data_IF_529581605972
#
_entry.id   IF_529581605972
#
_cell.length_a   1.000
_cell.length_b   1.000
_cell.length_c   1.000
_cell.angle_alpha   90.00
_cell.angle_beta   90.00
_cell.angle_gamma   90.00
#
_symmetry.space_group_name_H-M   'P 1'
#
loop_
_entity.id
_entity.type
_entity.pdbx_description
1 polymer ?
#
# COMPACT_ATOMS: atom_id res chain seq x y z
N UNK A 1 -3.45 -3.47 -20.66
CA UNK A 1 -3.94 -4.30 -19.07
C UNK A 1 -4.56 -5.12 -19.41
N UNK A 2 -5.94 -4.90 -20.13
CA UNK A 2 -6.74 -6.03 -20.16
C UNK A 2 -6.48 -7.10 -21.23
N UNK A 3 -5.00 -7.24 -22.22
CA UNK A 3 -4.20 -7.83 -23.04
C UNK A 3 -3.56 -9.01 -22.41
N UNK A 4 -2.68 -8.31 -21.23
CA UNK A 4 -1.80 -8.73 -20.54
C UNK A 4 -1.87 -10.37 -20.29
N UNK A 5 -0.65 -11.29 -20.57
CA UNK A 5 -0.71 -12.44 -20.81
C UNK A 5 -1.63 -13.30 -21.62
N UNK A 6 -2.46 -12.73 -22.61
CA UNK A 6 -3.37 -13.17 -23.53
C UNK A 6 -2.74 -13.38 -25.12
N UNK A 7 -3.01 -14.09 -26.03
CA UNK A 7 -2.69 -13.81 -26.75
C UNK A 7 -2.01 -12.91 -28.29
N UNK A 8 -3.67 -12.08 -27.40
CA UNK A 8 -3.36 -10.06 -27.99
C UNK A 8 -2.70 -9.35 -28.11
N UNK A 9 -1.26 -9.90 -26.62
CA UNK A 9 -0.66 -9.29 -26.32
C UNK A 9 0.78 -9.61 -26.62
N UNK A 10 0.70 -10.63 -27.86
CA UNK A 10 1.72 -11.28 -28.54
C UNK A 10 2.15 -12.37 -27.66
N UNK A 11 2.49 -13.07 -28.39
CA UNK A 11 3.59 -14.58 -28.25
C UNK A 11 4.89 -14.67 -28.76
N UNK A 12 5.82 -15.35 -27.76
CA UNK A 12 6.88 -16.42 -28.16
C UNK A 12 6.70 -17.46 -28.57
N UNK A 13 7.41 -18.15 -29.07
CA UNK A 13 7.34 -19.15 -29.59
C UNK A 13 8.92 -19.70 -28.81
N UNK A 14 8.88 -20.92 -28.68
CA UNK A 14 10.09 -21.22 -28.58
C UNK A 14 10.11 -22.90 -28.49
N UNK A 15 10.81 -23.33 -29.71
CA UNK A 15 11.36 -24.78 -30.08
C UNK A 15 12.54 -25.33 -29.45
N UNK A 16 12.03 -26.73 -29.63
CA UNK A 16 13.26 -27.22 -29.51
C UNK A 16 14.55 -27.36 -30.40
N UNK A 17 15.71 -26.79 -30.00
CA UNK A 17 16.52 -27.02 -31.11
C UNK A 17 17.51 -28.29 -31.27
N UNK A 18 16.81 -29.90 -30.67
CA UNK A 18 16.89 -31.19 -31.29
C UNK A 18 16.56 -31.09 -32.14
N UNK A 19 17.04 -31.70 -33.42
CA UNK A 19 16.44 -31.85 -34.69
C UNK A 19 15.23 -33.03 -34.94
N UNK A 20 15.38 -34.10 -33.81
CA UNK A 20 14.14 -35.09 -33.99
C UNK A 20 13.02 -34.43 -32.76
N UNK A 21 12.93 -33.34 -32.21
CA UNK A 21 12.23 -32.90 -30.94
C UNK A 21 11.23 -31.94 -32.09
N UNK A 22 9.68 -32.60 -32.44
CA UNK A 22 9.12 -31.25 -32.38
C UNK A 22 8.01 -30.30 -31.41
N UNK A 23 9.14 -30.59 -30.52
CA UNK A 23 8.33 -29.67 -29.23
C UNK A 23 8.26 -28.05 -29.00
N UNK A 24 7.14 -27.52 -29.32
CA UNK A 24 6.78 -26.27 -28.97
C UNK A 24 6.43 -25.44 -28.12
N UNK A 25 6.69 -24.75 -27.21
CA UNK A 25 6.00 -24.14 -26.47
C UNK A 25 5.77 -22.80 -26.14
N UNK A 26 4.51 -22.17 -26.21
CA UNK A 26 4.17 -20.84 -26.27
C UNK A 26 3.89 -20.16 -25.33
N UNK A 27 4.28 -18.66 -24.83
CA UNK A 27 4.61 -18.41 -23.93
C UNK A 27 3.88 -16.64 -24.53
N UNK A 28 3.02 -16.62 -23.43
CA UNK A 28 1.92 -15.08 -23.83
C UNK A 28 2.95 -14.05 -23.36
N UNK A 29 2.77 -12.62 -23.93
CA UNK A 29 3.64 -11.41 -23.61
C UNK A 29 3.27 -10.92 -21.71
N UNK A 30 3.80 -10.38 -21.15
CA UNK A 30 3.14 -9.78 -19.75
C UNK A 30 4.36 -8.40 -19.93
N UNK A 31 3.04 -7.89 -19.79
CA UNK A 31 3.46 -6.00 -18.88
C UNK A 31 4.40 -5.73 -17.87
N UNK A 32 4.67 -6.90 -16.77
CA UNK A 32 5.06 -6.76 -15.26
C UNK A 32 4.78 -5.50 -14.63
N UNK A 33 3.83 -4.85 -15.27
CA UNK A 33 3.25 -3.56 -14.50
C UNK A 33 2.46 -4.18 -13.27
N UNK A 34 3.04 -2.87 -12.19
CA UNK A 34 2.16 -3.45 -10.61
C UNK A 34 0.61 -3.01 -11.27
N UNK A 35 0.68 -2.50 -11.55
CA UNK A 35 -1.30 -1.96 -11.97
C UNK A 35 -2.18 -3.16 -12.93
N UNK A 36 -1.43 -3.80 -13.41
CA UNK A 36 -1.81 -4.59 -14.21
C UNK A 36 -2.55 -5.87 -13.37
N UNK A 37 -3.67 -5.93 -13.57
CA UNK A 37 -3.99 -7.11 -12.52
C UNK A 37 -3.46 -8.48 -12.81
N UNK A 38 -3.69 -8.95 -13.81
CA UNK A 38 -2.54 -10.32 -14.14
C UNK A 38 -0.85 -10.33 -13.52
N UNK A 39 -0.38 -8.91 -14.02
CA UNK A 39 0.97 -9.36 -13.24
C UNK A 39 0.78 -9.20 -11.52
N UNK A 40 -0.04 -8.10 -11.42
CA UNK A 40 0.19 -7.85 -9.94
C UNK A 40 -0.30 -9.25 -9.05
N UNK A 41 -1.34 -10.13 -9.74
CA UNK A 41 -1.87 -11.41 -8.84
C UNK A 41 -0.73 -12.00 -8.58
N UNK A 42 0.05 -12.68 -9.82
CA UNK A 42 1.38 -13.44 -9.88
C UNK A 42 2.00 -12.67 -9.23
N UNK A 43 2.52 -11.95 -8.83
CA UNK A 43 3.46 -10.79 -8.06
C UNK A 43 3.00 -11.34 -6.69
N UNK A 44 1.88 -10.64 -6.12
CA UNK A 44 1.07 -10.99 -5.06
C UNK A 44 1.36 -12.61 -4.62
N UNK A 45 0.92 -13.61 -5.18
CA UNK A 45 1.23 -15.02 -4.81
C UNK A 45 2.60 -15.66 -4.70
N UNK A 46 3.28 -15.04 -5.29
CA UNK A 46 4.82 -15.14 -5.56
C UNK A 46 5.99 -14.60 -4.39
N UNK A 47 5.03 -13.29 -3.40
CA UNK A 47 5.45 -12.83 -2.48
C UNK A 47 5.24 -13.65 -1.21
N UNK A 48 3.21 -14.12 -1.19
CA UNK A 48 3.14 -15.21 -0.58
C UNK A 48 3.95 -16.03 -0.06
N UNK A 49 4.13 -16.80 -1.21
CA UNK A 49 4.76 -18.17 -1.14
C UNK A 49 6.48 -18.10 -0.50
N UNK A 50 6.90 -17.06 -0.83
CA UNK A 50 8.57 -16.33 -0.23
C UNK A 50 8.15 -16.08 1.23
N UNK A 51 7.89 -15.21 1.42
CA UNK A 51 6.94 -14.85 3.01
C UNK A 51 6.15 -16.21 3.60
N UNK A 52 5.73 -17.03 3.15
CA UNK A 52 5.57 -18.25 3.95
C UNK A 52 6.74 -18.99 5.02
N UNK A 53 8.15 -18.67 4.49
CA UNK A 53 9.01 -19.54 4.77
C UNK A 53 9.81 -18.73 5.75
N UNK A 54 9.58 -17.34 5.64
CA UNK A 54 10.47 -16.41 6.40
C UNK A 54 9.42 -15.37 7.19
N UNK A 55 8.48 -15.63 7.89
CA UNK A 55 8.06 -14.85 8.90
C UNK A 55 7.40 -15.57 10.02
N UNK A 56 7.54 -15.59 11.10
CA UNK A 56 7.87 -16.33 12.47
C UNK A 56 6.45 -16.65 12.57
N UNK A 57 6.35 -17.83 13.00
CA UNK A 57 4.85 -18.41 13.63
C UNK A 57 4.79 -17.87 14.93
N UNK A 58 4.06 -16.40 15.14
CA UNK A 58 3.69 -15.87 16.11
C UNK A 58 2.37 -15.40 15.95
N UNK A 59 1.51 -14.37 16.55
CA UNK A 59 0.24 -14.03 16.27
C UNK A 59 1.18 -12.38 16.00
N UNK A 60 0.00 -11.98 14.77
CA UNK A 60 0.50 -10.59 14.65
C UNK A 60 -1.19 -9.84 14.54
N UNK A 61 -0.66 -8.53 14.17
CA UNK A 61 -2.02 -7.57 14.24
C UNK A 61 -1.38 -6.60 12.84
N UNK A 62 -2.42 -6.78 12.15
CA UNK A 62 -2.49 -5.77 11.17
C UNK A 62 -3.23 -4.48 11.98
N UNK A 63 -2.57 -3.08 11.50
CA UNK A 63 -3.07 -2.23 11.54
C UNK A 63 -3.07 -1.01 9.80
N UNK A 64 -3.78 -0.13 9.91
CA UNK A 64 -3.97 0.67 8.83
C UNK A 64 -3.93 2.34 9.60
N UNK A 65 -2.93 3.08 8.89
CA UNK A 65 -2.86 4.25 8.98
C UNK A 65 -3.38 5.84 7.82
N UNK A 66 -4.18 5.98 8.22
CA UNK A 66 -5.06 6.95 7.27
C UNK A 66 -4.39 8.34 7.59
N UNK A 67 -4.89 8.72 6.37
CA UNK A 67 -4.72 10.33 6.74
C UNK A 67 -5.74 11.38 6.25
N UNK A 68 -6.47 12.30 6.83
CA UNK A 68 -7.22 12.47 6.63
C UNK A 68 -7.48 13.06 5.06
N UNK A 69 -8.26 13.59 4.00
CA UNK A 69 -8.86 13.92 2.67
C UNK A 69 -8.18 14.79 2.54
N UNK A 70 -8.36 16.24 3.41
CA UNK A 70 -8.09 17.26 3.17
C UNK A 70 -6.49 17.48 2.92
N UNK A 71 -6.29 16.15 3.44
CA UNK A 71 -4.14 16.30 3.15
C UNK A 71 -3.84 15.39 1.70
N UNK A 72 -4.79 14.74 0.95
CA UNK A 72 -4.86 13.93 0.21
C UNK A 72 -4.11 14.13 -1.07
N UNK A 73 -4.65 15.66 -1.71
CA UNK A 73 -4.28 16.15 -2.84
C UNK A 73 -2.87 16.86 -2.77
N UNK A 74 -2.00 16.87 -1.42
CA UNK A 74 -0.90 17.14 -0.84
C UNK A 74 0.28 16.35 -1.95
N UNK A 75 -0.44 15.06 -1.37
CA UNK A 75 0.19 13.83 -1.55
C UNK A 75 0.24 13.07 -3.35
N UNK A 76 -0.74 13.73 -3.97
CA UNK A 76 -0.56 13.37 -5.42
C UNK A 76 0.11 14.74 -6.42
N UNK A 77 0.36 15.75 -5.60
CA UNK A 77 1.65 16.86 -6.31
C UNK A 77 2.85 16.95 -5.75
N UNK A 78 2.74 16.01 -4.23
CA UNK A 78 4.23 16.00 -3.75
C UNK A 78 4.71 14.09 -3.79
N UNK A 79 4.45 13.28 -4.40
CA UNK A 79 4.78 12.39 -4.53
C UNK A 79 5.52 12.31 -3.43
N UNK A 80 6.91 12.54 -3.90
CA UNK A 80 8.08 12.31 -2.66
C UNK A 80 7.82 11.80 -1.21
N UNK A 81 7.04 12.73 -0.69
CA UNK A 81 6.22 12.40 0.84
C UNK A 81 5.73 11.09 0.87
N UNK A 82 5.03 10.64 -0.16
CA UNK A 82 4.88 8.94 0.12
C UNK A 82 6.40 8.10 0.27
N UNK A 83 7.66 8.29 -0.08
CA UNK A 83 8.70 7.64 0.82
C UNK A 83 9.09 8.04 2.29
N UNK A 84 8.08 8.51 3.44
CA UNK A 84 8.64 8.93 4.41
C UNK A 84 7.34 7.66 5.18
N UNK A 85 6.07 8.09 4.57
CA UNK A 85 5.13 7.39 5.27
C UNK A 85 5.03 6.21 5.88
N UNK A 86 5.95 5.13 5.22
CA UNK A 86 6.07 4.13 5.68
C UNK A 86 7.07 3.85 7.17
N UNK A 87 7.99 4.92 7.00
CA UNK A 87 8.67 4.82 8.47
C UNK A 87 8.06 5.43 9.24
N UNK A 88 7.06 6.55 9.21
CA UNK A 88 6.27 7.39 9.93
C UNK A 88 5.50 6.39 10.84
N UNK A 89 4.79 6.12 10.09
CA UNK A 89 3.78 4.88 10.74
C UNK A 89 4.83 3.52 11.12
N UNK A 90 5.76 2.95 10.49
CA UNK A 90 6.82 1.86 11.54
C UNK A 90 7.33 3.03 12.83
N UNK A 91 7.41 4.03 13.09
CA UNK A 91 8.22 4.29 14.24
C UNK A 91 7.22 4.47 15.32
N UNK A 92 5.85 4.83 15.23
CA UNK A 92 5.03 4.76 15.94
C UNK A 92 5.21 3.23 16.78
N UNK A 93 5.01 1.87 16.39
CA UNK A 93 5.65 0.59 16.87
C UNK A 93 6.82 0.32 17.40
N UNK A 94 7.86 0.55 16.31
CA UNK A 94 9.14 0.54 16.66
C UNK A 94 9.53 1.36 18.43
N UNK A 95 9.36 2.46 18.33
CA UNK A 95 8.84 3.54 19.89
C UNK A 95 8.21 2.40 20.95
N UNK A 96 7.28 2.21 20.68
CA UNK A 96 6.43 1.64 21.74
C UNK A 96 7.04 -0.04 22.08
N UNK A 97 7.39 -0.50 21.29
CA UNK A 97 8.60 -1.54 21.51
C UNK A 97 10.09 -1.09 22.24
N UNK A 98 10.54 -0.05 21.64
CA UNK A 98 12.09 -0.05 22.17
C UNK A 98 11.77 0.64 23.81
N UNK A 99 9.96 1.31 24.31
CA UNK A 99 9.94 1.45 25.70
C UNK A 99 9.89 0.59 26.26
N UNK A 100 9.99 -0.83 25.78
CA UNK A 100 10.02 -1.78 26.47
C UNK A 100 11.00 -2.59 26.42
N UNK A 101 12.36 -2.44 25.81
CA UNK A 101 13.19 -3.34 25.38
C UNK A 101 13.00 -4.42 24.45
N UNK A 102 11.86 -4.25 23.66
CA UNK A 102 11.83 -5.44 22.75
C UNK A 102 11.93 -5.21 21.41
N UNK A 103 12.74 -6.46 20.43
CA UNK A 103 12.78 -5.70 19.14
C UNK A 103 11.56 -6.61 18.29
N UNK A 104 11.21 -5.87 17.29
CA UNK A 104 9.63 -6.37 16.97
C UNK A 104 10.07 -6.29 15.61
N UNK A 105 9.12 -7.80 14.78
CA UNK A 105 8.77 -7.83 13.55
C UNK A 105 7.51 -6.92 12.43
N UNK A 106 8.03 -6.20 11.85
CA UNK A 106 7.07 -4.79 11.19
C UNK A 106 7.56 -5.59 9.41
N UNK A 107 6.24 -5.39 9.25
CA UNK A 107 6.26 -5.46 7.79
C UNK A 107 5.07 -4.42 6.81
N UNK A 108 5.01 -3.63 5.82
CA UNK A 108 4.44 -2.59 5.54
C UNK A 108 4.40 -2.44 4.33
N UNK A 109 2.97 -1.72 3.81
CA UNK A 109 2.86 -1.38 2.61
C UNK A 109 2.13 -0.21 2.07
N UNK A 110 2.49 0.61 1.34
CA UNK A 110 1.92 2.58 0.66
C UNK A 110 0.59 1.66 0.10
N UNK A 111 -0.05 1.96 0.30
CA UNK A 111 -1.04 2.01 -1.03
C UNK A 111 -1.86 3.71 -1.26
N UNK A 112 -2.18 3.92 -2.25
CA UNK A 112 -2.00 5.54 -2.20
C UNK A 112 -3.76 5.16 -3.43
N UNK A 113 -4.64 4.40 -3.68
CA UNK A 113 -5.83 4.25 -3.60
C UNK A 113 -6.84 3.87 -3.09
N UNK A 114 -8.42 4.70 -2.83
CA UNK A 114 -9.16 4.27 -2.67
C UNK A 114 -9.96 3.07 -3.00
N UNK A 115 -11.31 2.79 -2.52
CA UNK A 115 -12.07 1.94 -3.35
C UNK A 115 -12.56 2.36 -5.04
N UNK A 116 -12.86 3.47 -5.32
CA UNK A 116 -12.81 4.56 -6.34
C UNK A 116 -12.04 4.95 -7.39
N UNK A 117 -10.81 3.86 -7.18
CA UNK A 117 -9.72 4.52 -7.79
C UNK A 117 -9.09 6.07 -7.44
N UNK A 118 -9.67 6.77 -6.60
CA UNK A 118 -9.16 8.11 -6.12
C UNK A 118 -8.11 8.07 -5.50
N UNK A 119 -7.15 9.26 -5.18
CA UNK A 119 -6.22 9.54 -3.97
C UNK A 119 -6.63 9.32 -2.86
N UNK A 120 -5.76 8.09 -2.36
CA UNK A 120 -6.60 7.73 -0.85
C UNK A 120 -5.16 7.44 -0.52
N UNK A 121 -3.71 8.28 0.22
CA UNK A 121 -2.18 7.25 0.67
C UNK A 121 -2.87 6.83 2.01
N UNK A 122 -2.62 5.76 2.55
CA UNK A 122 -2.40 4.90 3.34
C UNK A 122 -1.55 3.85 3.81
N UNK A 123 -1.62 3.62 4.94
CA UNK A 123 -0.26 2.47 5.31
C UNK A 123 -0.87 1.52 5.63
N UNK A 124 -0.65 0.22 5.34
CA UNK A 124 -0.87 -1.08 6.01
C UNK A 124 0.08 -1.79 6.21
N UNK A 125 0.18 -1.81 7.97
CA UNK A 125 0.90 -2.18 8.89
C UNK A 125 1.06 -4.14 9.49
N UNK A 126 1.45 -4.41 8.90
CA UNK A 126 1.62 -5.59 10.27
C UNK A 126 3.14 -5.90 10.82
N UNK A 127 2.40 -6.24 11.90
CA UNK A 127 3.46 -5.96 13.89
C UNK A 127 3.14 -7.68 14.41
N UNK A 128 4.18 -8.33 14.98
CA UNK A 128 4.57 -8.98 15.52
C UNK A 128 3.49 -8.72 17.01
N UNK A 129 2.80 -9.65 17.70
CA UNK A 129 2.47 -9.23 18.95
C UNK A 129 3.29 -9.42 19.79
N UNK A 130 4.57 -9.98 20.03
CA UNK A 130 5.35 -9.92 21.03
C UNK A 130 7.06 -9.68 19.78
N UNK A 131 8.02 -9.61 20.69
CA UNK A 131 9.25 -9.07 20.59
C UNK A 131 10.25 -9.68 21.16
N UNK A 132 11.82 -10.22 20.61
CA UNK A 132 12.40 -10.83 21.67
C UNK A 132 13.62 -9.46 22.14
N UNK A 133 13.83 -9.47 24.06
CA UNK A 133 14.40 -8.77 24.45
C UNK A 133 16.08 -8.96 24.55
N UNK A 134 16.42 -8.25 24.94
CA UNK A 134 18.28 -8.10 25.22
C UNK A 134 18.51 -9.82 25.71
N UNK A 135 17.40 -10.31 26.47
CA UNK A 135 17.89 -11.82 26.67
C UNK A 135 17.97 -12.82 25.81
N UNK A 136 17.51 -12.69 24.30
CA UNK A 136 16.82 -13.37 23.12
C UNK A 136 15.68 -14.20 23.74
N UNK A 137 14.82 -13.45 24.81
CA UNK A 137 13.27 -14.29 24.89
C UNK A 137 12.22 -13.60 24.69
N UNK A 138 11.38 -14.52 23.95
CA UNK A 138 9.88 -13.95 23.36
C UNK A 138 9.17 -13.00 24.69
N UNK A 139 8.79 -12.07 24.66
CA UNK A 139 7.55 -11.25 25.05
C UNK A 139 6.56 -10.75 24.71
N UNK A 140 5.68 -10.55 24.64
CA UNK A 140 4.23 -10.67 24.57
C UNK A 140 4.04 -8.64 24.54
N UNK A 141 3.54 -8.13 23.32
CA UNK A 141 3.40 -6.67 23.28
C UNK A 141 2.35 -6.18 22.66
N UNK A 142 1.07 -5.53 23.17
CA UNK A 142 0.01 -4.98 23.01
C UNK A 142 0.02 -3.13 22.35
N UNK A 143 -0.42 -2.53 21.36
CA UNK A 143 -0.54 -1.32 21.12
C UNK A 143 -1.79 -0.66 21.40
N UNK A 144 -1.85 0.46 21.36
CA UNK A 144 -3.01 1.50 22.11
C UNK A 144 -3.19 2.49 21.21
N UNK A 145 -4.55 2.04 20.50
CA UNK A 145 -4.69 2.44 19.74
C UNK A 145 -4.95 4.06 19.28
N UNK A 146 -4.96 4.86 20.53
CA UNK A 146 -5.03 6.64 20.63
C UNK A 146 -3.69 6.78 20.76
N UNK A 147 -2.72 6.01 21.32
CA UNK A 147 -1.42 6.43 21.18
C UNK A 147 -0.87 6.54 19.71
N UNK A 148 -1.16 5.35 19.00
CA UNK A 148 -1.15 5.13 17.92
C UNK A 148 -1.43 6.39 17.01
N UNK A 149 -2.74 6.77 17.10
CA UNK A 149 -3.36 7.71 16.50
C UNK A 149 -2.37 9.11 16.60
N UNK A 150 -2.46 9.57 17.62
CA UNK A 150 -2.06 10.58 18.35
C UNK A 150 -0.42 10.68 17.83
N UNK A 151 0.60 9.84 18.07
CA UNK A 151 1.84 9.93 17.40
C UNK A 151 2.13 9.90 15.78
N UNK A 152 0.93 9.28 15.06
CA UNK A 152 0.67 9.13 13.76
C UNK A 152 0.32 11.07 13.42
N UNK A 153 -0.46 11.36 13.85
CA UNK A 153 -0.52 12.73 13.62
C UNK A 153 0.17 13.49 14.02
N UNK A 154 0.90 13.63 14.96
CA UNK A 154 2.37 14.28 15.31
C UNK A 154 3.30 13.65 14.44
N UNK A 155 3.93 12.71 14.03
CA UNK A 155 4.71 12.18 12.96
C UNK A 155 4.30 13.47 11.56
N UNK A 156 3.31 12.97 11.40
CA UNK A 156 2.81 13.34 9.46
C UNK A 156 2.74 15.36 9.88
N UNK A 157 2.15 15.63 10.84
CA UNK A 157 2.06 16.97 11.11
C UNK A 157 3.95 17.38 10.92
N UNK A 158 4.79 17.01 11.74
CA UNK A 158 6.07 17.55 11.69
C UNK A 158 6.60 17.13 10.38
N UNK A 159 6.22 16.21 9.58
CA UNK A 159 6.89 15.93 8.25
C UNK A 159 6.37 16.98 7.41
N UNK A 160 5.24 17.66 7.40
CA UNK A 160 4.88 18.59 6.80
C UNK A 160 5.31 20.11 7.04
N UNK A 161 4.81 20.13 8.09
CA UNK A 161 5.73 21.46 8.82
C UNK A 161 7.02 21.80 8.08
N UNK A 162 8.13 19.97 8.33
CA UNK A 162 9.77 20.59 7.39
C UNK A 162 9.09 21.04 5.94
N UNK A 163 8.14 20.31 5.24
CA UNK A 163 7.98 20.17 4.01
C UNK A 163 7.76 21.62 3.35
N UNK A 164 8.05 22.54 4.00
CA UNK A 164 7.65 24.22 3.30
C UNK A 164 8.43 24.59 2.85
N UNK A 165 10.18 24.49 3.88
CA UNK A 165 10.96 25.09 3.58
C UNK A 165 11.94 24.28 2.65
N UNK A 166 11.66 22.41 2.51
CA UNK A 166 11.99 21.73 1.30
C UNK A 166 11.18 22.25 -0.05
N UNK A 167 10.07 23.19 0.04
CA UNK A 167 9.75 23.82 -1.64
C UNK A 167 8.29 22.93 -2.16
N UNK A 168 7.60 22.24 -1.03
CA UNK A 168 6.25 21.81 -1.02
C UNK A 168 5.39 22.19 -2.42
N UNK A 169 5.02 21.66 -2.98
CA UNK A 169 4.14 22.02 -3.95
C UNK A 169 2.92 22.11 -3.58
N UNK A 170 2.12 23.49 -3.58
CA UNK A 170 0.57 23.84 -3.40
C UNK A 170 -0.37 23.40 -4.37
N UNK A 171 -1.25 22.08 -4.29
CA UNK A 171 -2.66 22.05 -4.73
C UNK A 171 -3.23 23.03 -5.11
N UNK A 172 -4.13 23.09 -6.76
CA UNK A 172 -4.96 23.59 -6.74
C UNK A 172 -5.78 24.32 -5.93
N UNK A 173 -6.46 23.00 -5.38
CA UNK A 173 -7.37 22.79 -4.07
C UNK A 173 -7.07 23.86 -3.02
N UNK A 174 -5.49 24.68 -2.78
CA UNK A 174 -5.40 25.15 -1.80
C UNK A 174 -4.22 26.27 -2.27
N UNK A 175 -5.36 27.12 -3.14
CA UNK A 175 -4.84 28.67 -3.41
C UNK A 175 -4.37 29.95 -2.87
N UNK A 176 -5.02 29.68 -1.35
CA UNK A 176 -5.42 30.55 -0.44
C UNK A 176 -3.86 30.66 0.60
N UNK A 177 -3.08 29.28 0.19
CA UNK A 177 -1.96 29.21 0.34
C UNK A 177 -0.68 29.82 0.53
N UNK A 178 -0.10 31.00 0.96
CA UNK A 178 0.91 31.46 0.28
C UNK A 178 2.21 31.89 1.04
N UNK A 179 1.73 32.32 2.31
CA UNK A 179 2.79 32.07 3.90
C UNK A 179 3.12 30.98 4.35
N UNK A 180 4.29 31.07 5.17
CA UNK A 180 4.44 29.96 6.26
C UNK A 180 3.25 29.76 6.80
N UNK A 181 2.51 30.61 8.01
CA UNK A 181 1.86 31.13 8.77
C UNK A 181 0.42 30.15 8.15
N UNK A 182 0.00 30.47 7.07
CA UNK A 182 -1.13 29.77 6.49
C UNK A 182 -1.00 27.88 6.19
N UNK A 183 0.50 28.10 6.02
CA UNK A 183 0.56 26.17 5.75
C UNK A 183 0.60 25.81 7.13
N UNK A 184 1.33 26.47 8.48
CA UNK A 184 1.04 26.16 10.00
C UNK A 184 -0.35 25.81 10.34
N UNK A 185 -0.78 26.56 9.86
CA UNK A 185 -2.60 26.96 10.41
C UNK A 185 -3.42 25.51 9.83
N UNK A 186 -2.93 25.34 7.99
CA UNK A 186 -3.34 24.14 7.56
C UNK A 186 -3.12 23.25 8.17
N UNK A 187 -1.79 23.08 8.45
CA UNK A 187 -1.06 21.34 9.08
C UNK A 187 -1.63 21.08 10.50
N UNK A 188 -1.79 22.23 11.34
CA UNK A 188 -2.18 21.93 12.98
C UNK A 188 -3.48 21.63 12.79
N UNK A 189 -4.34 22.39 11.88
CA UNK A 189 -6.06 22.15 11.78
C UNK A 189 -6.32 21.30 11.04
N UNK A 190 -5.50 20.43 10.26
CA UNK A 190 -6.05 19.36 9.06
C UNK A 190 -6.77 18.07 10.06
N UNK A 191 -7.52 17.84 9.64
CA UNK A 191 -8.26 16.42 9.97
C UNK A 191 -9.08 16.50 10.80
N UNK A 192 -8.93 17.83 12.19
CA UNK A 192 -9.54 17.68 13.21
C UNK A 192 -9.78 16.85 13.73
N UNK A 193 -11.03 15.65 14.15
CA UNK A 193 -11.22 14.25 14.83
C UNK A 193 -10.85 13.29 13.60
N UNK A 194 -10.52 13.30 12.32
CA UNK A 194 -10.27 12.47 11.24
C UNK A 194 -9.28 11.46 11.17
N UNK A 195 -8.43 11.67 11.56
CA UNK A 195 -6.96 10.86 11.68
C UNK A 195 -7.19 9.84 12.46
N UNK A 196 -7.26 8.72 12.17
CA UNK A 196 -7.95 6.99 11.80
C UNK A 196 -6.75 5.90 11.88
N UNK A 197 -6.41 5.39 12.75
CA UNK A 197 -5.63 4.25 12.88
C UNK A 197 -6.43 3.25 13.07
N UNK A 198 -6.91 1.76 12.10
CA UNK A 198 -7.93 0.52 12.52
C UNK A 198 -6.71 0.02 12.60
N UNK A 199 -7.07 -1.02 14.06
CA UNK A 199 -6.19 -2.16 14.45
C UNK A 199 -7.26 -3.44 14.05
N UNK A 200 -6.84 -4.73 13.38
CA UNK A 200 -7.46 -6.01 13.46
C UNK A 200 -7.84 -6.24 15.20
N UNK A 201 -8.80 -7.69 14.99
CA UNK A 201 -8.26 -8.38 16.24
C UNK A 201 -6.52 -9.22 16.05
N UNK A 202 -6.37 -9.84 16.52
CA UNK A 202 -4.96 -10.17 16.32
C UNK A 202 -5.31 -12.00 15.88
N UNK A 203 -4.34 -12.16 14.68
CA UNK A 203 -4.35 -13.47 13.77
C UNK A 203 -3.10 -14.43 14.23
N UNK A 204 -3.87 -15.54 14.54
CA UNK A 204 -2.97 -16.53 15.23
C UNK A 204 -2.37 -16.89 13.96
N UNK A 205 -0.51 -17.54 14.29
CA UNK A 205 0.08 -17.48 12.86
C UNK A 205 0.60 -17.35 11.86
N UNK A 206 1.71 -16.74 11.82
CA UNK A 206 2.57 -16.14 10.66
C UNK A 206 1.37 -16.32 8.53
N UNK A 207 1.28 -17.51 8.80
CA UNK A 207 0.66 -18.14 7.67
C UNK A 207 -0.76 -17.60 7.40
N UNK A 208 -1.49 -16.97 8.45
CA UNK A 208 -2.88 -16.87 7.83
C UNK A 208 -2.69 -15.19 7.72
N UNK A 209 -1.79 -14.60 8.44
CA UNK A 209 -1.32 -13.46 8.16
C UNK A 209 -1.00 -13.06 7.27
N UNK A 210 0.18 -13.94 6.40
CA UNK A 210 0.66 -13.76 5.09
C UNK A 210 -0.50 -13.99 4.12
N UNK A 211 -1.40 -14.47 4.26
CA UNK A 211 -2.67 -15.08 3.17
C UNK A 211 -3.54 -13.86 3.19
N UNK A 212 -3.90 -13.42 4.44
CA UNK A 212 -4.88 -11.67 4.54
C UNK A 212 -4.06 -10.51 3.47
N UNK A 213 -2.51 -11.19 4.35
CA UNK A 213 -1.77 -9.58 3.62
C UNK A 213 -1.69 -9.49 2.64
N UNK A 214 -0.95 -10.84 1.93
CA UNK A 214 -0.79 -11.14 0.60
C UNK A 214 -1.83 -10.09 -0.24
N UNK A 215 -2.88 -10.58 -0.36
CA UNK A 215 -4.34 -9.62 -0.86
C UNK A 215 -4.10 -8.59 -0.47
N UNK A 216 -3.97 -7.34 0.01
CA UNK A 216 -3.79 -6.00 0.18
C UNK A 216 -2.22 -5.99 -0.53
N UNK A 217 -1.09 -5.92 -0.01
CA UNK A 217 0.06 -5.46 0.15
C UNK A 217 0.30 -5.28 -1.58
N UNK A 218 0.28 -6.48 -2.94
CA UNK A 218 0.49 -6.56 -3.50
C UNK A 218 -0.22 -6.31 -4.79
N UNK A 219 -1.53 -6.20 -3.98
CA UNK A 219 -2.73 -6.18 -5.21
C UNK A 219 -2.80 -5.08 -5.93
N UNK A 220 -3.26 -5.37 -7.39
CA UNK A 220 -3.27 -4.01 -8.34
C UNK A 220 -4.36 -3.25 -7.89
N UNK A 221 -4.41 -2.21 -8.36
CA UNK A 221 -5.67 -1.30 -7.74
C UNK A 221 -7.21 -1.55 -8.01
N UNK A 222 -7.30 -2.87 -9.16
CA UNK A 222 -8.73 -2.73 -9.65
C UNK A 222 -7.96 -4.75 -10.68
N UNK A 223 -9.23 -5.01 -9.45
CA UNK A 223 -9.40 -6.80 -10.20
C UNK A 223 -9.35 -6.56 -11.46
N UNK A 224 -9.43 -7.85 -12.33
CA UNK A 224 -10.06 -7.74 -13.60
C UNK A 224 -11.52 -8.38 -13.14
N UNK A 225 -11.92 -8.84 -12.51
CA UNK A 225 -13.37 -9.44 -12.36
C UNK A 225 -13.86 -8.26 -11.67
N UNK A 226 -13.68 -6.99 -11.33
CA UNK A 226 -14.28 -5.91 -11.36
C UNK A 226 -14.35 -4.68 -12.46
N UNK A 227 -13.85 -5.17 -13.49
CA UNK A 227 -13.64 -4.20 -14.86
C UNK A 227 -14.58 -5.00 -15.02
N UNK A 228 -16.53 -4.53 -15.36
CA UNK A 228 -17.59 -5.11 -16.36
C UNK A 228 -17.03 -5.20 -18.04
N UNK A 229 -17.53 -5.79 -18.70
CA UNK A 229 -17.13 -6.48 -19.78
C UNK A 229 -17.20 -4.74 -20.74
N UNK A 230 -16.16 -4.74 -21.64
CA UNK A 230 -15.88 -3.26 -22.59
C UNK A 230 -16.16 -3.05 -23.94
N UNK A 231 -16.95 -4.58 -24.83
CA UNK A 231 -16.76 -4.32 -26.20
C UNK A 231 -17.64 -3.06 -26.56
N UNK A 232 -16.71 -2.53 -27.20
CA UNK A 232 -17.20 -1.06 -28.24
C UNK A 232 -18.26 0.08 -27.07
N UNK A 233 -17.55 0.39 -25.93
CA UNK A 233 -18.02 1.26 -24.61
C UNK A 233 -16.82 2.18 -24.61
N UNK A 234 -17.54 3.24 -24.62
CA UNK A 234 -16.83 4.96 -24.43
C UNK A 234 -16.44 4.53 -22.69
N UNK A 235 -17.32 3.91 -22.03
CA UNK A 235 -17.39 4.01 -20.46
C UNK A 235 -17.11 2.81 -20.21
N UNK A 236 -16.80 2.39 -18.98
CA UNK A 236 -16.44 1.40 -18.31
C UNK A 236 -17.03 1.85 -17.02
N UNK A 237 -17.48 0.46 -16.25
CA UNK A 237 -18.09 0.26 -15.00
C UNK A 237 -17.40 -0.66 -13.92
N UNK A 238 -17.43 -0.42 -12.53
CA UNK A 238 -16.53 -1.13 -11.96
C UNK A 238 -17.47 -1.26 -10.66
N UNK A 239 -17.49 -2.28 -10.18
CA UNK A 239 -18.60 -2.16 -8.27
C UNK A 239 -17.61 -2.06 -6.91
N UNK A 240 -18.05 -1.21 -6.01
CA UNK A 240 -17.13 -1.19 -5.11
C UNK A 240 -18.07 -0.96 -3.97
N UNK A 241 -18.01 -1.33 -2.63
CA UNK A 241 -18.66 -1.33 -1.50
C UNK A 241 -18.28 0.22 -1.00
N UNK A 242 -19.50 1.01 -0.53
CA UNK A 242 -19.26 2.30 -0.48
C UNK A 242 -19.53 1.70 1.56
N UNK A 243 -18.62 2.73 1.79
CA UNK A 243 -18.92 2.34 3.28
C UNK A 243 -19.80 3.33 3.86
N UNK A 244 -20.01 4.34 3.24
CA UNK A 244 -21.09 5.18 3.98
C UNK A 244 -22.21 4.94 3.88
N UNK A 245 -22.78 4.17 2.66
CA UNK A 245 -24.47 3.57 2.67
C UNK A 245 -24.27 2.73 3.50
N UNK A 246 -23.37 1.29 3.26
CA UNK A 246 -22.67 0.39 3.74
C UNK A 246 -23.71 -0.95 2.39
N UNK A 247 -23.88 -0.47 0.98
CA UNK A 247 -24.10 -0.94 -0.04
C UNK A 247 -22.87 -1.02 -1.31
N UNK A 248 -23.58 -1.57 -2.15
CA UNK A 248 -22.61 -1.86 -3.22
C UNK A 248 -23.26 -1.30 -4.14
N UNK A 249 -22.14 -0.42 -4.32
CA UNK A 249 -22.19 1.21 -5.24
C UNK A 249 -21.45 0.60 -6.58
N UNK A 250 -21.73 1.42 -7.98
CA UNK A 250 -21.20 1.50 -9.03
C UNK A 250 -20.63 2.63 -9.58
N UNK A 251 -19.32 2.41 -9.70
CA UNK A 251 -18.61 3.83 -10.63
C UNK A 251 -18.45 3.56 -12.06
N UNK A 252 -18.56 4.52 -12.81
CA UNK A 252 -18.90 4.52 -14.24
C UNK A 252 -17.97 5.68 -14.44
N UNK A 253 -17.25 5.74 -15.59
CA UNK A 253 -15.75 6.29 -15.54
C UNK A 253 -15.79 6.03 -17.47
N UNK A 254 -15.04 7.22 -18.06
CA UNK A 254 -14.92 7.03 -19.28
C UNK A 254 -13.74 6.32 -19.10
N UNK A 255 -13.37 5.69 -20.64
CA UNK A 255 -11.64 5.01 -20.30
C UNK A 255 -10.62 5.71 -20.16
N UNK A 256 -11.12 7.37 -20.38
CA UNK A 256 -9.84 8.02 -20.08
C UNK A 256 -9.10 8.17 -18.59
N UNK A 257 -10.52 8.53 -17.80
CA UNK A 257 -10.44 9.14 -16.74
C UNK A 257 -10.08 7.45 -16.01
N UNK A 258 -10.08 6.54 -16.07
CA UNK A 258 -10.00 5.25 -15.77
C UNK A 258 -8.21 5.24 -15.56
N UNK A 259 -7.97 5.54 -17.03
CA UNK A 259 -6.78 5.47 -17.04
C UNK A 259 -6.12 6.24 -16.50
N UNK A 260 -6.37 7.53 -16.17
CA UNK A 260 -5.74 8.62 -15.95
C UNK A 260 -5.55 8.35 -14.07
N UNK A 261 -6.61 7.80 -14.17
CA UNK A 261 -6.62 7.04 -12.21
C UNK A 261 -5.62 6.20 -11.75
N UNK A 262 -5.46 5.20 -12.74
CA UNK A 262 -4.90 3.99 -12.87
C UNK A 262 -3.13 4.38 -12.23
N UNK A 263 -2.90 5.41 -13.45
CA UNK A 263 -1.61 6.42 -14.11
C UNK A 263 -1.29 6.91 -12.59
N UNK A 264 -2.21 7.39 -11.54
CA UNK A 264 -1.81 8.06 -10.34
C UNK A 264 -1.34 7.01 -9.44
N UNK A 265 -1.51 5.89 -9.72
CA UNK A 265 -1.24 4.96 -8.53
C UNK A 265 -0.52 3.98 -9.08
N UNK A 266 0.74 4.21 -9.73
CA UNK A 266 1.65 3.60 -10.38
C UNK A 266 2.92 4.08 -9.88
N UNK A 267 3.83 3.26 -9.05
CA UNK A 267 4.69 3.71 -8.40
C UNK A 267 5.65 4.52 -9.33
N UNK A 268 6.63 5.23 -8.92
CA UNK A 268 7.92 5.42 -9.68
C UNK A 268 8.99 3.83 -9.87
N UNK A 269 9.61 4.11 -10.82
CA UNK A 269 10.71 2.90 -11.23
C UNK A 269 11.76 3.04 -9.61
N UNK A 270 11.42 1.87 -9.01
CA UNK A 270 12.59 1.64 -7.55
C UNK A 270 11.71 2.09 -6.52
N UNK A 271 10.37 1.96 -6.54
CA UNK A 271 10.03 2.43 -5.45
C UNK A 271 9.44 1.47 -4.60
N UNK A 272 9.87 0.99 -3.14
CA UNK A 272 9.60 0.25 -2.86
C UNK A 272 8.35 0.11 -2.14
N UNK A 273 7.22 -0.49 -2.58
CA UNK A 273 5.86 -0.77 -1.85
C UNK A 273 5.99 -1.15 -0.46
N UNK A 274 6.78 -2.45 -0.57
CA UNK A 274 6.68 -3.15 0.53
C UNK A 274 8.10 -3.02 1.37
N UNK A 275 8.17 -2.67 2.35
CA UNK A 275 9.47 -2.67 3.54
C UNK A 275 9.29 -3.21 4.61
N UNK A 276 10.71 -3.86 4.99
CA UNK A 276 10.56 -4.46 6.31
C UNK A 276 11.33 -4.00 7.35
N UNK A 277 11.08 -3.84 8.66
CA UNK A 277 11.75 -3.18 10.26
C UNK A 277 11.91 -4.65 10.99
N UNK A 278 12.60 -3.82 12.58
CA UNK A 278 12.60 -4.62 13.37
C UNK A 278 13.91 -5.74 12.92
N UNK A 279 13.53 -6.89 13.45
CA UNK A 279 14.11 -8.08 13.35
C UNK A 279 14.08 -8.76 11.89
N UNK A 280 13.09 -8.19 11.07
CA UNK A 280 12.77 -8.55 9.73
C UNK A 280 13.48 -7.67 8.63
N UNK A 281 14.09 -6.83 9.47
CA UNK A 281 14.98 -5.36 8.01
C UNK A 281 15.79 -6.67 7.33
N UNK A 282 16.14 -6.17 6.08
CA UNK A 282 17.15 -7.03 5.89
C UNK A 282 18.65 -6.56 5.46
N UNK A 283 18.47 -5.50 6.83
CA UNK A 283 20.14 -4.63 6.80
C UNK A 283 20.68 -6.39 8.07
N UNK A 284 21.71 -6.82 7.13
CA UNK A 284 22.64 -7.44 7.51
C UNK A 284 23.50 -6.29 8.55
N UNK A 285 23.40 -6.41 9.97
CA UNK A 285 23.99 -5.48 10.46
C UNK A 285 26.06 -5.53 10.39
#
# INVERSE_FOLDING_TARGET
MLACGTRIAGVKEYACDNPGCRHVRYITNACHSRACPSCGKKATDLWIAAQLNRLPDCDWQHLVFTLPDTLWPLFEVNRWLLNDLCRLAVDNLLYAAEMRGLDIGIFCAIHTYGRRLNGHPHIHVSVTCGGIDAHGKWKKISFRKDAMRARWMWNIRRMLLSAWSEGIALPASLPHITTESQWRSLVLTAGGKYWHVYMSKKTAGGKNTVKYLGRYLKKPPIAGSRLAHYAGSATLSFRYHDHNTGEQATERLTQREIVGRLKQHIPEKFFRMVRYFGFLSNRVG
#
